data_IF_414582097562
#
_entry.id   IF_414582097562
#
_cell.length_a   1.000
_cell.length_b   1.000
_cell.length_c   1.000
_cell.angle_alpha   90.00
_cell.angle_beta   90.00
_cell.angle_gamma   90.00
#
_symmetry.space_group_name_H-M   'P 1'
#
loop_
_entity.id
_entity.type
_entity.pdbx_description
1 polymer ?
#
# COMPACT_ATOMS: atom_id res chain seq x y z
N UNK A 1 -26.50 68.97 48.02
CA UNK A 1 -27.23 67.64 48.09
C UNK A 1 -26.25 65.98 47.16
N UNK A 2 -25.57 65.87 47.91
CA UNK A 2 -25.68 64.42 48.30
C UNK A 2 -26.11 63.89 47.08
N UNK A 3 -25.24 62.86 46.46
CA UNK A 3 -25.21 61.65 46.45
C UNK A 3 -24.18 60.68 45.58
N UNK A 4 -23.04 60.26 46.36
CA UNK A 4 -22.37 59.09 46.06
C UNK A 4 -23.07 57.88 45.93
N UNK A 5 -22.98 56.79 44.72
CA UNK A 5 -23.13 55.64 44.45
C UNK A 5 -21.83 54.62 43.95
N UNK A 6 -21.10 54.17 44.72
CA UNK A 6 -20.42 52.87 44.79
C UNK A 6 -20.68 51.64 44.48
N UNK A 7 -20.61 50.93 43.86
CA UNK A 7 -20.40 49.52 43.21
C UNK A 7 -19.58 49.36 41.94
N UNK A 8 -18.26 48.88 42.06
CA UNK A 8 -18.00 46.86 42.47
C UNK A 8 -18.13 46.10 41.23
N UNK A 9 -17.46 46.04 40.39
CA UNK A 9 -16.48 44.85 40.54
C UNK A 9 -17.81 43.88 39.34
N UNK A 10 -16.82 43.40 37.72
CA UNK A 10 -16.80 42.13 37.68
C UNK A 10 -15.32 42.14 36.96
N UNK A 11 -14.29 41.55 37.55
CA UNK A 11 -13.10 41.11 37.04
C UNK A 11 -13.05 40.48 35.94
N UNK A 12 -13.59 39.94 34.70
CA UNK A 12 -13.78 39.10 33.17
C UNK A 12 -12.19 38.27 34.01
N UNK A 13 -11.98 37.88 34.80
CA UNK A 13 -11.13 36.66 34.54
C UNK A 13 -11.36 35.94 33.04
N UNK A 14 -10.33 36.26 32.00
CA UNK A 14 -10.22 35.48 30.59
C UNK A 14 -9.15 34.11 31.37
N UNK A 15 -9.74 33.26 31.88
CA UNK A 15 -9.07 32.24 31.86
C UNK A 15 -9.02 31.63 30.32
N UNK A 16 -7.42 32.28 29.96
CA UNK A 16 -7.10 31.68 28.91
C UNK A 16 -5.80 30.59 29.83
N UNK A 17 -7.33 28.94 29.32
CA UNK A 17 -6.89 28.27 29.37
C UNK A 17 -5.66 28.05 28.42
N UNK A 18 -4.33 27.97 28.97
CA UNK A 18 -3.37 27.59 28.30
C UNK A 18 -3.38 25.70 28.26
N UNK A 19 -4.24 25.37 27.18
CA UNK A 19 -4.23 24.19 26.91
C UNK A 19 -2.29 23.88 25.83
N UNK A 20 -1.71 23.42 27.06
CA UNK A 20 -0.40 22.88 26.41
C UNK A 20 -1.18 21.91 25.15
N UNK A 21 -1.57 22.68 24.22
CA UNK A 21 -1.59 22.09 23.16
C UNK A 21 -0.51 21.30 23.21
N UNK A 22 -0.86 19.86 22.75
CA UNK A 22 0.48 19.17 22.75
C UNK A 22 0.33 19.31 20.96
N UNK A 23 1.66 19.41 20.80
CA UNK A 23 2.44 19.90 19.38
C UNK A 23 2.33 18.46 18.36
N UNK A 24 1.36 18.59 17.03
CA UNK A 24 1.60 17.08 15.95
C UNK A 24 2.77 16.40 15.98
N UNK A 25 4.03 17.21 16.30
CA UNK A 25 5.42 16.90 16.69
C UNK A 25 5.24 15.77 17.56
N UNK A 26 4.83 16.04 18.47
CA UNK A 26 5.18 15.41 19.60
C UNK A 26 3.96 13.78 19.90
N UNK A 27 2.33 13.87 19.09
CA UNK A 27 1.41 13.37 18.19
C UNK A 27 1.95 11.97 17.53
N UNK A 28 3.04 12.10 16.52
CA UNK A 28 3.91 11.42 15.32
C UNK A 28 4.69 11.21 16.47
N UNK A 29 5.44 11.46 17.29
CA UNK A 29 6.48 10.66 17.80
C UNK A 29 5.66 9.65 19.05
N UNK A 30 4.58 10.15 19.50
CA UNK A 30 3.85 9.25 20.41
C UNK A 30 3.47 7.79 19.63
N UNK A 31 3.07 8.27 18.66
CA UNK A 31 2.63 7.02 17.74
C UNK A 31 3.34 6.58 17.03
N UNK A 32 4.78 6.75 16.52
CA UNK A 32 5.70 5.51 16.45
C UNK A 32 6.38 4.91 17.42
N UNK A 33 6.68 5.61 18.96
CA UNK A 33 7.00 4.89 19.95
C UNK A 33 6.03 4.06 20.43
N UNK A 34 4.62 3.82 20.07
CA UNK A 34 3.26 2.91 20.72
C UNK A 34 3.34 2.14 19.20
N UNK A 35 3.33 2.23 18.53
CA UNK A 35 3.97 1.41 16.82
C UNK A 35 5.14 0.18 17.08
N UNK A 36 6.10 1.23 17.67
CA UNK A 36 7.65 0.30 17.62
C UNK A 36 7.12 -0.87 18.45
N UNK A 37 6.55 -0.68 19.28
CA UNK A 37 6.30 -1.63 20.44
C UNK A 37 4.81 -2.18 20.22
N UNK A 38 4.24 -2.43 19.44
CA UNK A 38 2.64 -2.55 18.94
C UNK A 38 2.91 -4.41 18.59
N UNK A 39 1.95 -5.20 18.68
CA UNK A 39 1.68 -6.51 18.11
C UNK A 39 0.64 -6.07 16.95
N UNK A 40 1.00 -7.17 16.01
CA UNK A 40 -0.43 -7.30 14.88
C UNK A 40 -2.19 -6.63 15.31
N UNK A 41 -2.02 -6.80 16.32
CA UNK A 41 -3.68 -7.29 16.61
C UNK A 41 -3.22 -5.44 16.97
N UNK A 42 -2.71 -4.47 17.99
CA UNK A 42 -2.47 -3.22 18.40
C UNK A 42 -2.21 -2.32 17.77
N UNK A 43 -1.25 -2.45 16.52
CA UNK A 43 -0.54 -1.58 15.37
C UNK A 43 -1.74 -0.45 14.99
N UNK A 44 -2.78 -0.86 14.21
CA UNK A 44 -4.14 0.64 14.03
C UNK A 44 -4.35 1.10 14.64
N UNK A 45 -4.26 0.88 16.46
CA UNK A 45 -4.73 1.27 17.78
C UNK A 45 -3.80 3.00 17.93
N UNK A 46 -2.06 2.76 17.47
CA UNK A 46 -1.52 3.46 17.36
C UNK A 46 -1.60 4.51 16.53
N UNK A 47 -2.56 4.81 15.74
CA UNK A 47 -2.80 5.98 14.72
C UNK A 47 -3.83 6.93 15.22
N UNK A 48 -4.41 6.25 16.50
CA UNK A 48 -5.57 7.04 16.76
C UNK A 48 -5.22 8.91 16.75
N UNK A 49 -3.77 9.16 17.44
CA UNK A 49 -3.79 10.52 17.90
C UNK A 49 -3.45 11.28 16.56
N UNK A 50 -2.90 10.47 15.28
CA UNK A 50 -2.74 11.43 14.18
C UNK A 50 -3.71 11.13 13.19
N UNK A 51 -4.77 10.44 13.12
CA UNK A 51 -6.00 9.97 12.33
C UNK A 51 -6.52 11.33 11.04
N UNK A 52 -6.59 12.73 11.81
CA UNK A 52 -6.45 13.68 11.23
C UNK A 52 -5.33 14.57 10.15
N UNK A 53 -4.03 14.08 11.09
CA UNK A 53 -2.62 14.43 10.30
C UNK A 53 -2.87 14.39 9.00
N UNK A 54 -2.41 15.55 7.89
CA UNK A 54 -2.67 14.69 6.62
C UNK A 54 -1.32 14.93 5.83
N UNK A 55 -0.11 15.30 6.81
CA UNK A 55 1.85 15.06 6.97
C UNK A 55 2.03 14.21 6.24
N UNK A 56 3.23 14.19 5.68
CA UNK A 56 3.82 12.82 4.82
C UNK A 56 4.22 12.14 6.38
N UNK A 57 4.51 12.11 7.14
CA UNK A 57 5.14 11.40 7.95
C UNK A 57 4.05 10.70 8.64
N UNK A 58 2.87 11.07 8.85
CA UNK A 58 1.61 10.62 9.31
C UNK A 58 1.12 9.49 8.37
N UNK A 59 1.46 9.54 7.61
CA UNK A 59 0.93 8.67 6.13
C UNK A 59 1.97 7.75 6.45
N UNK A 60 3.16 7.99 6.35
CA UNK A 60 4.06 6.84 7.14
C UNK A 60 3.79 5.96 8.14
N UNK A 61 3.62 6.56 9.11
CA UNK A 61 3.28 6.01 10.29
C UNK A 61 2.04 5.06 10.17
N UNK A 62 0.82 5.34 9.31
CA UNK A 62 -0.64 4.73 8.94
C UNK A 62 -0.27 3.43 7.83
N UNK A 63 0.77 4.08 6.94
CA UNK A 63 1.25 3.16 6.07
C UNK A 63 2.03 1.64 6.40
N UNK A 64 3.08 1.88 7.60
CA UNK A 64 3.70 1.19 8.57
C UNK A 64 2.56 0.07 9.53
N UNK A 65 1.90 0.72 9.77
CA UNK A 65 0.95 -0.01 10.66
C UNK A 65 -0.67 -0.69 9.60
N UNK A 66 -0.56 -0.58 8.44
CA UNK A 66 -1.06 -1.53 7.75
C UNK A 66 -0.52 -2.91 7.79
N UNK A 67 0.55 -2.80 7.51
CA UNK A 67 1.89 -3.88 7.19
C UNK A 67 2.19 -4.35 8.40
N UNK A 68 2.05 -4.35 9.46
CA UNK A 68 1.96 -4.78 10.96
C UNK A 68 0.82 -5.29 11.62
N UNK A 69 -0.22 -4.74 10.70
CA UNK A 69 -1.42 -5.60 11.76
C UNK A 69 -1.65 -6.74 10.82
N UNK A 70 -1.00 -6.39 9.59
CA UNK A 70 -1.07 -7.79 8.77
C UNK A 70 -0.06 -9.01 8.99
N UNK A 71 0.48 -8.57 9.64
CA UNK A 71 1.47 -9.46 10.36
C UNK A 71 3.24 -9.13 9.52
N UNK A 72 3.11 -8.47 8.54
CA UNK A 72 4.65 -8.11 7.99
C UNK A 72 5.38 -7.11 8.43
N UNK A 73 5.61 -7.28 9.77
CA UNK A 73 6.53 -6.74 10.79
C UNK A 73 7.78 -7.21 10.93
N UNK A 74 8.00 -7.72 10.02
CA UNK A 74 9.89 -8.34 9.63
C UNK A 74 10.37 -7.45 8.35
N UNK A 75 12.11 -6.87 8.50
CA UNK A 75 12.02 -6.52 7.07
C UNK A 75 12.84 -7.72 6.45
N UNK A 76 12.76 -9.06 6.74
CA UNK A 76 13.52 -10.24 5.54
C UNK A 76 12.05 -10.29 5.11
N UNK A 77 10.63 -10.48 5.46
CA UNK A 77 9.57 -10.70 3.92
C UNK A 77 9.30 -10.02 3.13
N UNK A 78 9.62 -8.50 3.30
CA UNK A 78 10.10 -7.90 2.44
C UNK A 78 11.13 -7.87 1.56
N UNK A 79 12.11 -7.58 1.80
CA UNK A 79 13.64 -8.06 1.65
C UNK A 79 13.35 -9.56 0.50
N UNK A 80 12.91 -10.54 0.74
CA UNK A 80 13.29 -11.93 0.30
C UNK A 80 12.31 -11.71 -1.15
N UNK A 81 11.25 -10.65 -1.37
CA UNK A 81 10.08 -10.87 -2.06
C UNK A 81 10.70 -9.71 -3.14
N UNK A 82 11.17 -8.87 -2.40
CA UNK A 82 12.17 -7.97 -3.29
C UNK A 82 13.35 -8.51 -4.29
N UNK A 83 14.08 -9.50 -3.75
CA UNK A 83 14.86 -10.14 -4.10
C UNK A 83 14.43 -10.57 -5.45
N UNK A 84 13.27 -10.99 -5.33
CA UNK A 84 12.74 -12.51 -6.15
C UNK A 84 12.46 -11.22 -7.61
N UNK A 85 12.42 -9.92 -7.59
CA UNK A 85 12.02 -9.18 -8.66
C UNK A 85 13.40 -8.95 -9.13
N UNK A 86 14.31 -9.41 -9.09
CA UNK A 86 15.87 -9.52 -9.58
C UNK A 86 16.01 -10.95 -10.20
N UNK A 87 14.99 -11.90 -10.00
CA UNK A 87 15.11 -13.06 -10.83
C UNK A 87 14.24 -13.34 -11.95
N UNK A 88 14.17 -14.68 -12.75
CA UNK A 88 13.05 -15.20 -13.63
C UNK A 88 11.83 -15.46 -12.54
N UNK A 89 10.64 -15.72 -13.13
CA UNK A 89 9.42 -15.98 -12.86
C UNK A 89 9.63 -17.42 -12.72
N UNK A 90 8.80 -17.81 -11.73
CA UNK A 90 8.64 -19.38 -11.02
C UNK A 90 7.45 -20.25 -11.42
N UNK A 91 6.60 -19.71 -12.37
CA UNK A 91 5.75 -20.10 -13.28
C UNK A 91 6.02 -21.14 -14.28
N UNK A 92 4.83 -22.06 -14.31
CA UNK A 92 4.99 -22.68 -15.70
C UNK A 92 4.90 -21.79 -16.79
N UNK A 93 5.59 -21.99 -17.91
CA UNK A 93 5.32 -21.34 -18.82
C UNK A 93 6.44 -19.77 -19.19
N UNK A 94 6.67 -19.97 -17.89
CA UNK A 94 7.24 -18.06 -17.55
C UNK A 94 6.87 -17.11 -17.35
N UNK A 95 7.10 -16.37 -16.63
CA UNK A 95 6.01 -15.19 -15.97
C UNK A 95 7.01 -13.80 -15.88
N UNK A 96 6.57 -13.08 -15.50
CA UNK A 96 7.93 -11.75 -14.75
C UNK A 96 7.70 -12.21 -13.51
N UNK A 97 9.09 -11.31 -13.09
CA UNK A 97 9.79 -11.32 -11.11
C UNK A 97 8.76 -10.57 -10.79
N UNK A 98 8.07 -9.63 -11.42
CA UNK A 98 6.91 -9.12 -10.37
C UNK A 98 6.08 -10.05 -10.17
N UNK A 99 5.77 -10.91 -10.99
CA UNK A 99 4.37 -11.95 -10.62
C UNK A 99 4.88 -13.10 -9.37
N UNK A 100 6.44 -13.20 -9.57
CA UNK A 100 6.77 -14.00 -8.14
C UNK A 100 7.15 -13.24 -6.75
N UNK A 101 7.17 -11.97 -7.18
CA UNK A 101 7.04 -10.80 -5.97
C UNK A 101 5.89 -10.76 -5.28
N UNK A 102 4.87 -10.77 -6.18
CA UNK A 102 3.42 -10.64 -5.60
C UNK A 102 2.71 -11.50 -5.17
N UNK A 103 3.48 -13.44 -5.34
CA UNK A 103 2.86 -14.25 -4.85
C UNK A 103 3.30 -14.47 -3.31
N UNK A 104 4.32 -13.73 -2.84
CA UNK A 104 4.87 -13.65 -1.29
C UNK A 104 4.43 -12.48 -0.66
N UNK A 105 3.64 -11.06 -1.85
CA UNK A 105 3.20 -10.05 -1.35
C UNK A 105 2.02 -9.70 -1.12
N UNK A 106 1.06 -10.26 -0.38
CA UNK A 106 -0.52 -10.20 -0.71
C UNK A 106 -0.98 -10.05 0.83
N UNK A 107 -1.81 -9.41 1.29
CA UNK A 107 -2.62 -9.89 2.55
C UNK A 107 -4.13 -10.64 2.13
N UNK A 108 -3.64 -11.58 3.26
CA UNK A 108 -4.50 -12.67 2.95
C UNK A 108 -4.77 -13.05 4.45
N UNK A 109 -5.33 -12.36 5.28
CA UNK A 109 -5.54 -12.97 6.81
C UNK A 109 -6.70 -13.25 6.66
N UNK A 110 -6.76 -14.15 7.21
CA UNK A 110 -8.11 -15.12 7.66
C UNK A 110 -8.60 -16.16 7.09
N UNK A 111 -10.03 -16.65 6.57
CA UNK A 111 -10.37 -17.74 5.80
C UNK A 111 -10.61 -16.66 4.42
N UNK A 112 -9.61 -16.78 3.19
CA UNK A 112 -10.10 -16.24 1.69
C UNK A 112 -10.79 -17.48 1.25
N UNK A 113 -11.43 -18.21 1.89
CA UNK A 113 -12.45 -19.42 0.97
C UNK A 113 -14.08 -18.39 0.92
N UNK A 114 -14.10 -17.00 2.03
CA UNK A 114 -15.54 -16.71 2.46
C UNK A 114 -15.22 -15.38 1.14
N UNK A 115 -16.53 -14.92 0.37
CA UNK A 115 -15.96 -13.74 -0.26
C UNK A 115 -15.88 -12.40 0.78
N UNK A 116 -16.79 -12.51 2.11
CA UNK A 116 -16.24 -11.35 2.99
C UNK A 116 -14.83 -10.90 3.51
N UNK A 117 -14.48 -12.27 3.50
CA UNK A 117 -12.84 -11.94 4.20
C UNK A 117 -11.87 -11.69 2.63
N UNK A 118 -12.32 -12.15 1.02
CA UNK A 118 -11.87 -11.27 0.50
C UNK A 118 -11.63 -10.25 -0.02
N UNK A 119 -12.93 -9.26 0.62
CA UNK A 119 -13.55 -8.15 0.36
C UNK A 119 -12.72 -7.49 1.52
N UNK A 120 -12.10 -7.66 2.48
CA UNK A 120 -11.59 -7.32 3.71
C UNK A 120 -10.65 -7.01 3.04
N UNK A 121 -9.39 -8.13 2.54
CA UNK A 121 -8.17 -8.38 2.66
C UNK A 121 -8.24 -6.77 1.37
N UNK A 122 -8.93 -7.42 -0.26
CA UNK A 122 -8.80 -6.12 -0.91
C UNK A 122 -9.04 -4.40 -0.12
N UNK A 123 -9.91 -4.66 0.47
CA UNK A 123 -9.81 -3.02 1.06
C UNK A 123 -8.56 -2.47 1.85
N UNK A 124 -8.01 -3.44 2.87
CA UNK A 124 -7.04 -3.21 3.63
C UNK A 124 -5.64 -2.96 2.61
N UNK A 125 -5.26 -4.17 1.30
CA UNK A 125 -4.65 -3.69 0.89
C UNK A 125 -4.73 -1.87 -0.25
N UNK A 126 -6.39 -1.43 -0.42
CA UNK A 126 -6.28 0.00 -0.91
C UNK A 126 -6.21 0.60 -0.21
N UNK A 127 -6.31 0.72 1.29
CA UNK A 127 -6.07 1.39 2.20
C UNK A 127 -4.57 1.35 2.35
N UNK A 128 -3.71 0.80 2.36
CA UNK A 128 -1.98 0.75 2.24
C UNK A 128 -1.35 1.43 1.14
N UNK A 129 -2.40 1.51 -0.49
CA UNK A 129 -1.84 1.63 -1.16
C UNK A 129 -2.19 3.22 -1.61
N UNK A 130 -3.03 3.80 -0.55
CA UNK A 130 -3.73 5.06 -0.49
C UNK A 130 -2.58 5.89 0.71
N UNK A 131 -2.38 5.31 2.20
CA UNK A 131 -1.71 6.05 2.55
C UNK A 131 -0.07 5.71 2.25
N UNK A 132 0.05 4.68 2.08
CA UNK A 132 1.89 4.49 1.03
C UNK A 132 2.21 5.39 0.08
N UNK A 133 1.01 6.05 -1.22
CA UNK A 133 1.15 6.82 -1.76
C UNK A 133 1.35 8.51 -1.39
N UNK A 134 0.70 8.83 -0.40
CA UNK A 134 0.69 9.94 0.30
C UNK A 134 2.23 10.01 1.38
N UNK A 135 2.78 9.17 2.09
CA UNK A 135 3.80 8.80 2.44
C UNK A 135 5.35 9.61 2.21
N UNK A 136 5.27 10.31 0.76
CA UNK A 136 6.40 10.69 0.05
C UNK A 136 8.20 10.13 0.23
N UNK A 137 7.73 9.10 -0.06
CA UNK A 137 9.03 7.66 -0.09
C UNK A 137 8.62 6.80 -0.90
N UNK A 138 8.93 6.44 -1.62
CA UNK A 138 9.37 5.80 -3.28
C UNK A 138 9.35 3.94 -2.73
N UNK A 139 9.84 3.94 -1.94
CA UNK A 139 9.71 2.31 -1.30
C UNK A 139 8.45 1.99 -0.75
N UNK A 140 7.44 3.16 0.14
CA UNK A 140 6.39 2.44 0.45
C UNK A 140 5.31 2.21 -0.40
N UNK A 141 5.41 3.48 -1.57
CA UNK A 141 4.51 3.29 -2.68
C UNK A 141 4.77 1.89 -3.83
N UNK A 142 6.36 1.47 -3.68
CA UNK A 142 6.67 0.61 -4.64
C UNK A 142 6.04 -0.85 -3.95
N UNK A 143 6.00 -0.85 -2.24
CA UNK A 143 6.35 -1.76 -1.88
C UNK A 143 4.52 -2.40 -1.85
N UNK A 144 3.68 -0.90 -1.84
CA UNK A 144 2.35 -1.05 -1.24
C UNK A 144 1.28 -1.65 -2.66
N UNK A 145 2.37 -1.04 -3.80
CA UNK A 145 1.71 -1.58 -5.08
C UNK A 145 1.50 -2.92 -5.74
N UNK A 146 3.14 -3.60 -5.28
CA UNK A 146 3.21 -4.88 -5.24
C UNK A 146 2.05 -5.70 -4.45
N UNK A 147 1.39 -5.50 -3.09
CA UNK A 147 0.86 -5.87 -2.31
C UNK A 147 -0.33 -5.60 -2.54
N UNK A 148 -0.94 -4.38 -3.22
CA UNK A 148 -2.06 -4.83 -3.95
C UNK A 148 -2.75 -5.10 -5.16
N UNK A 149 -1.47 -5.46 -5.91
CA UNK A 149 -1.38 -6.93 -7.11
C UNK A 149 -1.33 -7.99 -6.07
N UNK A 150 -0.79 -8.08 -5.20
CA UNK A 150 -1.05 -9.59 -5.27
C UNK A 150 -2.04 -9.76 -4.07
N UNK A 151 -2.24 -9.07 -3.98
CA UNK A 151 -3.69 -9.32 -3.23
C UNK A 151 -4.94 -9.42 -4.14
N UNK A 152 -5.08 -8.19 -5.10
CA UNK A 152 -5.80 -8.86 -5.92
C UNK A 152 -5.88 -10.11 -6.83
N UNK A 153 -4.77 -10.32 -7.27
CA UNK A 153 -4.29 -11.63 -7.98
C UNK A 153 -4.55 -13.06 -7.13
N UNK A 154 -4.21 -13.01 -5.21
CA UNK A 154 -4.77 -13.97 -4.76
C UNK A 154 -6.28 -14.21 -4.00
N UNK A 155 -6.83 -13.42 -4.02
CA UNK A 155 -8.59 -12.82 -3.86
C UNK A 155 -8.81 -13.37 -5.00
N UNK A 156 -8.30 -13.29 -6.20
CA UNK A 156 -9.10 -13.89 -7.22
C UNK A 156 -9.21 -14.83 -7.41
N UNK A 157 -7.45 -15.43 -7.15
CA UNK A 157 -7.12 -17.15 -7.22
C UNK A 157 -8.17 -17.73 -6.33
N UNK A 158 -8.39 -17.55 -5.10
CA UNK A 158 -9.62 -17.88 -4.29
C UNK A 158 -11.01 -17.98 -4.63
N UNK A 159 -11.02 -17.47 -5.55
CA UNK A 159 -12.37 -16.74 -6.04
C UNK A 159 -12.82 -18.08 -7.63
N UNK A 160 -11.47 -17.87 -7.98
CA UNK A 160 -11.67 -19.01 -9.31
C UNK A 160 -11.41 -20.41 -8.92
N UNK A 161 -10.76 -20.98 -7.92
CA UNK A 161 -10.13 -22.14 -7.39
C UNK A 161 -11.21 -22.89 -6.69
N UNK A 162 -12.81 -22.12 -5.79
CA UNK A 162 -13.95 -23.04 -5.26
C UNK A 162 -13.73 -23.73 -4.40
N UNK A 163 -13.28 -23.53 -3.24
CA UNK A 163 -13.84 -24.18 -2.14
C UNK A 163 -12.32 -25.27 -1.63
N UNK A 164 -11.05 -25.08 -2.06
CA UNK A 164 -9.97 -25.78 -1.02
C UNK A 164 -9.24 -24.53 -0.58
N UNK A 165 -9.13 -24.73 1.00
CA UNK A 165 -8.96 -23.71 1.76
C UNK A 165 -6.94 -23.89 1.95
N UNK A 166 -6.34 -24.47 0.61
CA UNK A 166 -5.29 -24.59 0.29
C UNK A 166 -4.94 -22.84 -0.22
N UNK A 167 -3.77 -22.05 0.43
CA UNK A 167 -3.07 -21.23 -0.45
C UNK A 167 -2.66 -21.24 -1.86
N UNK A 168 -3.26 -20.15 -2.85
CA UNK A 168 -3.04 -20.24 -3.99
C UNK A 168 -1.70 -21.01 -4.60
N UNK A 169 -1.58 -21.55 -5.54
CA UNK A 169 0.13 -21.79 -5.63
C UNK A 169 0.23 -20.72 -7.00
N UNK A 170 1.90 -20.09 -7.30
CA UNK A 170 2.25 -19.92 -8.87
C UNK A 170 1.48 -19.68 -9.97
N UNK A 171 0.96 -20.72 -10.33
CA UNK A 171 0.54 -20.37 -11.54
C UNK A 171 -0.79 -20.33 -11.51
N UNK A 172 -2.10 -20.72 -10.18
CA UNK A 172 -3.33 -20.26 -9.78
C UNK A 172 -3.18 -18.58 -9.65
N UNK A 173 -2.00 -18.12 -8.91
CA UNK A 173 -1.89 -16.36 -9.39
C UNK A 173 -2.16 -15.62 -11.01
N UNK A 174 -0.81 -16.40 -11.39
CA UNK A 174 -0.69 -16.33 -12.69
C UNK A 174 -1.84 -16.23 -13.94
N UNK A 175 -2.62 -17.67 -13.17
CA UNK A 175 -3.87 -17.62 -14.22
C UNK A 175 -5.15 -16.66 -13.93
N UNK A 176 -5.50 -16.34 -12.59
CA UNK A 176 -5.77 -15.04 -11.81
C UNK A 176 -5.37 -13.83 -12.06
N UNK A 177 -4.24 -13.41 -12.02
CA UNK A 177 -3.95 -11.99 -13.37
C UNK A 177 -4.79 -11.61 -14.45
N UNK A 178 -4.56 -12.96 -15.50
CA UNK A 178 -5.47 -12.51 -16.79
C UNK A 178 -6.93 -12.39 -16.53
N UNK A 179 -7.64 -12.55 -15.42
CA UNK A 179 -8.99 -12.19 -15.38
C UNK A 179 -9.08 -11.03 -14.15
N UNK A 180 -8.05 -9.90 -13.66
CA UNK A 180 -8.40 -9.20 -13.57
C UNK A 180 -8.47 -7.94 -13.97
N UNK A 181 -9.23 -6.75 -13.48
CA UNK A 181 -9.89 -5.46 -14.49
C UNK A 181 -8.60 -4.84 -14.62
N UNK A 182 -8.48 -5.00 -16.07
CA UNK A 182 -7.01 -3.84 -16.36
C UNK A 182 -7.00 -2.24 -16.33
N UNK A 183 -8.20 -1.62 -15.82
CA UNK A 183 -8.16 -0.63 -15.35
C UNK A 183 -7.48 -0.26 -13.89
N UNK A 184 -7.68 -1.09 -13.29
CA UNK A 184 -7.05 -1.16 -11.58
C UNK A 184 -5.80 -1.58 -11.82
N UNK A 185 -5.20 -2.53 -12.41
CA UNK A 185 -3.77 -2.57 -12.94
C UNK A 185 -3.18 -1.24 -13.42
N UNK A 186 -3.89 -1.03 -14.29
CA UNK A 186 -3.26 0.28 -15.34
C UNK A 186 -2.79 1.44 -13.82
N UNK A 187 -3.89 1.60 -13.18
CA UNK A 187 -4.19 2.97 -12.43
C UNK A 187 -2.71 2.71 -11.68
N UNK A 188 -2.76 1.66 -10.63
CA UNK A 188 -1.47 1.20 -10.40
C UNK A 188 0.02 1.20 -11.01
N UNK A 189 0.08 0.61 -12.29
CA UNK A 189 0.84 1.23 -12.75
C UNK A 189 1.39 2.27 -12.98
N UNK A 190 0.72 3.16 -13.21
CA UNK A 190 0.77 4.82 -13.79
C UNK A 190 1.27 5.59 -12.11
N UNK A 191 0.61 4.86 -11.56
CA UNK A 191 0.72 5.82 -10.01
C UNK A 191 1.84 5.37 -9.75
N UNK A 192 2.32 4.11 -9.61
CA UNK A 192 3.62 3.79 -8.98
C UNK A 192 4.79 3.89 -9.91
N UNK A 193 4.59 4.05 -10.99
CA UNK A 193 5.79 4.83 -12.43
C UNK A 193 5.79 6.00 -11.49
N UNK A 194 4.95 6.61 -11.69
CA UNK A 194 4.94 8.16 -11.09
C UNK A 194 5.63 8.26 -9.96
N UNK A 195 5.56 7.55 -8.64
CA UNK A 195 5.95 7.92 -7.52
C UNK A 195 7.63 7.45 -7.60
N UNK A 196 7.50 6.45 -8.00
CA UNK A 196 8.65 5.56 -7.75
C UNK A 196 9.74 4.81 -8.62
N UNK A 197 9.76 5.66 -9.80
CA UNK A 197 10.87 5.43 -11.04
C UNK A 197 11.64 6.83 -11.16
N UNK A 198 11.36 7.61 -10.86
CA UNK A 198 12.12 9.17 -11.07
C UNK A 198 13.44 9.06 -11.36
N UNK A 199 13.54 8.17 -10.45
CA UNK A 199 15.37 8.31 -9.68
C UNK A 199 15.71 6.93 -9.99
N UNK A 200 15.50 6.17 -11.32
CA UNK A 200 16.33 4.78 -11.47
C UNK A 200 17.51 4.21 -11.55
N UNK A 201 18.18 5.64 -11.89
CA UNK A 201 19.42 5.39 -11.86
C UNK A 201 20.19 4.70 -10.40
N UNK A 202 19.63 5.66 -9.59
CA UNK A 202 20.70 5.30 -8.65
C UNK A 202 19.65 4.41 -7.44
N UNK A 203 18.79 3.68 -7.81
CA UNK A 203 17.97 2.84 -7.53
C UNK A 203 18.85 1.33 -7.26
N UNK A 204 17.65 0.69 -6.58
CA UNK A 204 18.34 -0.96 -6.25
C UNK A 204 18.05 -1.73 -7.84
N UNK A 205 18.50 -2.46 -7.88
CA UNK A 205 17.99 -3.46 -8.95
C UNK A 205 16.78 -3.98 -8.75
N UNK A 206 16.16 -4.58 -7.63
CA UNK A 206 15.00 -4.75 -7.87
C UNK A 206 13.73 -3.86 -8.52
N UNK A 207 14.08 -2.57 -7.95
CA UNK A 207 13.05 -1.20 -8.63
C UNK A 207 13.53 -0.91 -9.72
N UNK A 208 14.84 -1.06 -10.26
CA UNK A 208 14.97 -0.65 -11.50
C UNK A 208 14.36 -2.18 -13.08
N UNK A 209 14.42 -3.30 -12.35
CA UNK A 209 13.59 -4.38 -12.90
C UNK A 209 12.22 -4.24 -13.29
N UNK A 210 11.77 -3.70 -11.81
CA UNK A 210 9.97 -3.40 -11.75
C UNK A 210 9.29 -2.09 -12.23
N UNK A 211 10.70 -0.55 -12.45
CA UNK A 211 10.27 0.05 -12.96
C UNK A 211 10.66 -0.08 -14.52
N UNK A 212 11.55 -0.53 -14.93
CA UNK A 212 11.43 -1.20 -16.19
C UNK A 212 9.91 -1.99 -17.01
N UNK A 213 9.71 -2.72 -16.20
CA UNK A 213 8.18 -3.69 -16.56
C UNK A 213 7.07 -2.75 -16.89
N UNK A 214 7.36 -1.75 -15.63
CA UNK A 214 5.61 -0.47 -15.27
C UNK A 214 6.32 0.36 -16.67
N UNK A 215 7.25 0.95 -17.29
CA UNK A 215 7.69 1.80 -18.08
C UNK A 215 7.47 1.48 -19.67
N UNK A 216 7.57 -0.14 -19.60
CA UNK A 216 7.48 -0.81 -21.04
C UNK A 216 5.44 -0.56 -21.08
N UNK A 217 4.99 -0.59 -20.21
CA UNK A 217 3.82 -1.12 -19.79
C UNK A 217 2.91 0.87 -20.27
N UNK A 218 3.30 1.85 -19.67
CA UNK A 218 3.33 2.82 -20.15
C UNK A 218 3.42 3.14 -21.60
N UNK A 219 4.33 2.58 -22.09
CA UNK A 219 4.41 2.75 -23.40
C UNK A 219 3.55 2.81 -24.27
N UNK A 220 2.13 1.81 -23.55
CA UNK A 220 1.79 1.51 -24.64
C UNK A 220 0.17 2.38 -25.35
N UNK A 221 -0.39 2.40 -26.35
CA UNK A 221 -1.31 3.40 -27.27
C UNK A 221 -2.27 3.54 -26.46
N UNK A 222 -2.26 4.99 -26.89
CA UNK A 222 -3.79 6.21 -26.40
C UNK A 222 -3.66 6.22 -25.03
N UNK A 223 -2.99 5.77 -23.95
CA UNK A 223 -1.58 6.22 -22.97
C UNK A 223 -3.05 5.95 -21.97
N UNK A 224 -4.20 5.74 -21.84
CA UNK A 224 -5.86 5.13 -21.14
C UNK A 224 -5.10 4.23 -19.83
N UNK A 225 -5.70 4.15 -18.87
CA UNK A 225 -5.73 3.21 -17.73
C UNK A 225 -5.34 1.69 -18.25
N UNK A 226 -6.71 1.65 -19.11
CA UNK A 226 -7.24 0.34 -19.84
C UNK A 226 -6.09 -0.04 -20.55
N UNK A 227 -5.22 0.75 -21.47
CA UNK A 227 -4.53 0.37 -22.10
C UNK A 227 -3.53 -0.28 -21.95
N UNK A 228 -2.84 1.03 -20.84
CA UNK A 228 -1.59 0.47 -19.80
C UNK A 228 -1.64 -0.37 -19.01
N UNK A 229 -2.84 -0.98 -18.51
CA UNK A 229 -3.31 -1.96 -17.42
C UNK A 229 -3.38 -3.83 -18.95
N UNK A 230 -3.90 -3.88 -20.00
CA UNK A 230 -3.79 -4.56 -20.99
C UNK A 230 -2.40 -5.17 -20.92
N UNK A 231 -1.51 -3.64 -21.25
CA UNK A 231 -0.44 -4.18 -21.46
C UNK A 231 1.11 -4.83 -20.06
N UNK A 232 0.17 -3.85 -18.87
CA UNK A 232 1.14 -4.24 -17.88
C UNK A 232 0.70 -6.25 -17.39
N UNK A 233 -0.65 -6.63 -18.08
CA UNK A 233 -1.21 -7.55 -17.51
C UNK A 233 -0.51 -8.46 -18.53
N UNK A 234 -0.21 -8.20 -19.66
CA UNK A 234 0.37 -8.86 -20.81
C UNK A 234 1.76 -9.43 -19.85
N UNK A 235 2.56 -8.66 -20.05
CA UNK A 235 3.62 -8.05 -19.38
C UNK A 235 4.24 -9.26 -17.96
N UNK A 236 3.05 -9.00 -17.36
CA UNK A 236 3.00 -9.66 -16.20
C UNK A 236 2.88 -11.56 -16.54
N UNK A 237 2.27 -11.57 -17.09
CA UNK A 237 1.83 -13.41 -17.79
C UNK A 237 3.27 -13.91 -18.66
N UNK A 238 3.38 -12.67 -19.61
CA UNK A 238 4.45 -13.17 -20.23
C UNK A 238 5.42 -12.24 -20.59
N UNK A 239 7.02 -12.23 -20.43
CA UNK A 239 7.77 -11.18 -20.39
C UNK A 239 8.15 -10.50 -21.50
N UNK A 240 8.19 -11.33 -22.57
CA UNK A 240 8.17 -11.09 -24.05
C UNK A 240 6.86 -10.32 -24.87
N UNK A 241 5.54 -10.30 -23.85
CA UNK A 241 4.74 -9.88 -24.81
C UNK A 241 4.59 -8.40 -25.15
N UNK A 242 4.28 -8.19 -26.43
CA UNK A 242 4.17 -7.44 -27.07
C UNK A 242 3.22 -6.14 -27.00
N UNK A 243 3.36 -4.82 -26.58
CA UNK A 243 2.20 -3.85 -26.03
C UNK A 243 1.38 -3.75 -27.52
N UNK A 244 0.52 -3.11 -27.87
CA UNK A 244 -0.08 -2.88 -28.96
C UNK A 244 0.57 -1.39 -28.95
N UNK A 245 0.53 -1.02 -30.09
CA UNK A 245 0.94 0.40 -30.39
C UNK A 245 -0.47 1.19 -30.16
#
# INVERSE_FOLDING_TARGET
MKKIITASVLALTTITLFSCQKSSTEDLKDAQICLNNSTPSTARDCMTAIAGDTSAAAYKLRCSAVFISEGFNTPASFMTALDSLNGTGTCTGGCSSTVTAVTSLSFSSGDNTQPAVQAQNLAVSAEALSYCSLAETSIYQQISSLFRIGTLASMKAYELAGVAGAEPTPDEIKAAIAALPVADLGEIAIATHAASCQDVENASDSTKQYCAELASALGSGTGSAADVGTCFQGKLLDPDFVCAP
#
